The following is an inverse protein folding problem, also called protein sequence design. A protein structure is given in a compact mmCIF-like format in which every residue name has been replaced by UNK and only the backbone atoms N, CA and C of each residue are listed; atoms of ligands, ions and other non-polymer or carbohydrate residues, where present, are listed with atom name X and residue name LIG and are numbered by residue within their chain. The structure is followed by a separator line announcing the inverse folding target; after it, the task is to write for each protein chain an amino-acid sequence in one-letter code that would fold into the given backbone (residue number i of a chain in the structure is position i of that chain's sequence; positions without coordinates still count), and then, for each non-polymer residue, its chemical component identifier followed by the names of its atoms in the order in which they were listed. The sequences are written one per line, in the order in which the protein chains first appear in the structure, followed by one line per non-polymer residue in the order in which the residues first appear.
data_IF_654333982625
#
_entry.id   IF_654333982625
#
_cell.length_a   1.000
_cell.length_b   1.000
_cell.length_c   1.000
_cell.angle_alpha   90.00
_cell.angle_beta   90.00
_cell.angle_gamma   90.00
#
_symmetry.space_group_name_H-M   'P 1'
#
loop_
_entity.id
_entity.type
_entity.pdbx_description
1 polymer ?
#
# COMPACT_ATOMS: atom_id res chain seq x y z
N UNK A 1 5.34 -8.02 18.28
CA UNK A 1 6.00 -7.18 18.82
C UNK A 1 7.60 -7.44 18.76
N UNK A 2 8.40 -6.42 18.00
CA UNK A 2 9.47 -6.71 18.31
C UNK A 2 10.24 -6.58 19.19
N UNK A 3 11.00 -7.56 19.39
CA UNK A 3 12.16 -8.05 20.44
C UNK A 3 12.60 -6.04 20.70
N UNK A 4 12.57 -5.67 21.72
CA UNK A 4 13.58 -4.74 22.05
C UNK A 4 14.43 -5.21 22.55
N UNK A 5 15.85 -5.20 22.18
CA UNK A 5 16.82 -6.00 23.04
C UNK A 5 17.45 -4.52 23.12
N UNK A 6 18.86 -5.25 23.58
CA UNK A 6 19.78 -3.99 23.82
C UNK A 6 20.72 -3.91 22.26
N UNK A 7 21.22 -2.44 22.17
CA UNK A 7 21.47 -2.12 21.23
C UNK A 7 20.23 -1.77 19.94
N UNK A 8 19.23 -1.91 20.42
CA UNK A 8 18.19 -1.35 18.94
C UNK A 8 18.26 0.28 19.04
N UNK A 9 18.27 0.23 17.56
CA UNK A 9 18.30 1.37 17.35
C UNK A 9 17.10 1.26 16.22
N UNK A 10 16.32 2.58 16.25
CA UNK A 10 15.38 2.99 14.95
C UNK A 10 15.57 3.81 14.59
N UNK A 11 15.52 4.73 13.75
CA UNK A 11 15.11 5.92 12.79
C UNK A 11 13.37 5.58 12.50
N UNK A 12 13.23 6.91 13.48
CA UNK A 12 11.46 7.22 13.13
C UNK A 12 11.41 8.37 12.25
N UNK A 13 11.07 8.70 11.35
CA UNK A 13 11.07 10.03 10.44
C UNK A 13 12.53 9.94 9.59
N UNK A 14 12.78 11.29 9.08
CA UNK A 14 11.60 12.48 8.75
C UNK A 14 10.28 12.31 8.16
N UNK A 15 9.26 12.79 8.85
CA UNK A 15 7.85 13.02 8.28
C UNK A 15 7.80 14.25 7.94
N UNK A 16 6.94 14.34 6.92
CA UNK A 16 6.32 15.14 6.07
C UNK A 16 4.68 15.70 6.46
N UNK A 17 4.56 16.89 6.66
CA UNK A 17 3.09 17.22 6.71
C UNK A 17 2.89 18.57 6.04
N UNK A 18 2.02 18.33 5.00
CA UNK A 18 1.19 19.55 4.31
C UNK A 18 0.05 19.74 4.79
N UNK A 19 0.16 21.17 4.88
CA UNK A 19 -0.85 21.61 5.50
C UNK A 19 -1.61 23.01 3.99
N UNK A 20 -2.77 22.53 3.98
CA UNK A 20 -3.35 23.24 2.33
C UNK A 20 -4.16 24.65 3.23
N UNK A 21 -3.76 25.57 2.58
CA UNK A 21 -4.36 26.70 2.49
C UNK A 21 -5.45 27.23 1.44
N UNK A 22 -6.35 27.42 1.48
CA UNK A 22 -7.55 27.73 -0.34
C UNK A 22 -7.59 29.18 0.84
N UNK A 23 -8.56 29.87 -1.25
CA UNK A 23 -9.39 30.96 -0.73
C UNK A 23 -10.47 30.31 0.28
N UNK A 24 -11.45 31.35 0.79
CA UNK A 24 -12.53 31.33 1.19
C UNK A 24 -13.74 30.67 0.81
N UNK A 25 -13.38 30.20 -0.95
CA UNK A 25 -14.41 29.74 -1.43
C UNK A 25 -13.58 28.47 -2.37
N UNK A 26 -12.42 28.12 -1.92
CA UNK A 26 -11.98 27.03 -2.03
C UNK A 26 -12.74 25.44 -1.86
N UNK A 27 -12.86 24.52 -2.69
CA UNK A 27 -13.40 23.16 -2.44
C UNK A 27 -12.53 22.55 -1.70
N UNK A 28 -13.01 20.92 -1.53
CA UNK A 28 -12.11 19.96 -0.89
C UNK A 28 -11.34 19.42 -2.13
N UNK A 29 -11.81 19.55 -3.34
CA UNK A 29 -10.80 19.12 -4.62
C UNK A 29 -9.59 19.81 -5.29
N UNK A 30 -9.94 21.44 -4.93
CA UNK A 30 -8.55 22.18 -4.85
C UNK A 30 -7.70 21.98 -3.75
N UNK A 31 -8.06 21.74 -2.80
CA UNK A 31 -7.03 21.49 -1.44
C UNK A 31 -6.53 20.11 -1.69
N UNK A 32 -7.35 18.88 -2.03
CA UNK A 32 -6.11 17.92 -2.60
C UNK A 32 -5.59 18.21 -3.71
N UNK A 33 -5.97 18.90 -4.81
CA UNK A 33 -5.05 19.06 -6.61
C UNK A 33 -3.88 19.73 -5.55
N UNK A 34 -3.90 20.55 -4.67
CA UNK A 34 -2.38 21.33 -4.27
C UNK A 34 -1.10 20.07 -2.97
N UNK A 35 -2.28 19.04 -2.78
CA UNK A 35 -1.64 17.93 -1.62
C UNK A 35 -1.02 17.05 -3.26
N UNK A 36 -1.50 17.21 -4.45
CA UNK A 36 -0.84 15.93 -4.98
C UNK A 36 0.34 15.96 -5.85
N UNK A 37 0.78 16.91 -5.51
CA UNK A 37 1.92 17.34 -5.86
C UNK A 37 3.63 16.85 -5.19
N UNK A 38 2.86 16.36 -4.00
CA UNK A 38 4.07 15.53 -3.09
C UNK A 38 3.39 13.89 -3.18
N UNK A 39 2.30 13.88 -4.01
CA UNK A 39 1.44 12.37 -4.17
C UNK A 39 3.34 11.22 -4.72
N UNK A 40 4.03 12.00 -5.91
CA UNK A 40 5.04 11.22 -6.22
C UNK A 40 5.91 10.25 -5.40
N UNK A 41 6.22 8.99 -5.83
CA UNK A 41 7.19 8.31 -4.89
C UNK A 41 8.71 9.42 -4.68
N UNK A 42 9.13 10.14 -5.95
CA UNK A 42 10.06 10.77 -6.25
C UNK A 42 10.39 12.16 -5.89
N UNK A 43 8.99 12.76 -5.31
CA UNK A 43 9.24 14.51 -5.33
C UNK A 43 10.31 14.59 -4.04
N UNK A 44 10.75 13.85 -3.26
CA UNK A 44 11.77 13.91 -2.35
C UNK A 44 13.06 13.21 -2.31
N UNK A 45 13.28 12.69 -3.46
CA UNK A 45 14.57 11.36 -3.50
C UNK A 45 15.99 12.13 -2.94
N UNK A 46 16.20 13.56 -3.42
CA UNK A 46 17.67 14.26 -3.04
C UNK A 46 17.73 14.24 -1.11
N UNK A 47 16.39 14.71 -1.08
CA UNK A 47 16.79 14.73 0.69
C UNK A 47 17.19 13.11 0.88
N UNK A 48 16.15 12.40 0.82
CA UNK A 48 16.48 11.08 1.44
C UNK A 48 17.98 10.27 0.91
N UNK A 49 18.30 10.55 -0.14
CA UNK A 49 19.52 10.22 -0.69
C UNK A 49 20.65 10.88 -0.38
N UNK A 50 20.41 12.40 0.53
CA UNK A 50 21.54 13.09 1.70
C UNK A 50 21.60 12.58 2.72
N UNK A 51 20.50 12.09 3.10
CA UNK A 51 20.80 11.60 4.58
C UNK A 51 21.00 10.21 4.65
N UNK A 52 21.01 9.65 3.56
CA UNK A 52 21.00 7.85 3.49
C UNK A 52 22.66 7.66 4.08
N UNK A 53 23.90 8.17 4.02
CA UNK A 53 25.09 7.83 5.05
C UNK A 53 24.94 7.99 6.35
N UNK A 54 23.91 8.65 7.09
CA UNK A 54 23.84 8.82 8.47
C UNK A 54 22.70 7.64 8.90
N UNK A 55 21.53 6.95 8.17
CA UNK A 55 21.04 6.41 8.50
C UNK A 55 21.21 4.57 8.14
N UNK A 56 21.42 3.83 9.07
CA UNK A 56 21.90 2.72 9.04
C UNK A 56 21.09 2.22 7.89
N UNK A 57 21.41 0.88 7.52
CA UNK A 57 20.10 0.55 6.65
C UNK A 57 19.34 1.02 5.33
N UNK A 58 19.52 2.53 5.45
CA UNK A 58 18.72 3.31 4.62
C UNK A 58 19.81 2.69 2.90
N UNK A 59 18.86 2.24 2.01
CA UNK A 59 19.50 2.11 0.29
C UNK A 59 19.07 3.38 0.09
N UNK A 60 20.07 3.93 -0.81
CA UNK A 60 19.98 4.94 -1.69
C UNK A 60 19.29 4.56 -3.30
N UNK A 61 19.20 5.88 -3.66
CA UNK A 61 18.83 5.87 -4.98
C UNK A 61 19.40 5.17 -6.35
N UNK A 62 20.70 4.88 -6.03
CA UNK A 62 22.07 3.98 -6.84
C UNK A 62 21.84 2.71 -6.16
N UNK A 63 21.23 2.40 -5.40
CA UNK A 63 20.66 1.07 -4.79
C UNK A 63 19.78 0.53 -5.38
N UNK A 64 19.39 0.87 -6.00
CA UNK A 64 17.58 0.71 -6.33
C UNK A 64 17.05 0.46 -7.77
N UNK A 65 16.67 -0.51 -8.37
CA UNK A 65 15.95 -0.36 -9.63
C UNK A 65 14.36 -0.42 -9.95
N UNK A 66 13.89 -0.54 -10.92
CA UNK A 66 12.45 -1.05 -10.45
C UNK A 66 11.75 -2.18 -11.52
N UNK A 67 10.57 -2.59 -11.08
CA UNK A 67 9.96 -3.70 -11.79
C UNK A 67 8.75 -3.64 -12.48
N UNK A 68 8.72 -4.04 -13.54
CA UNK A 68 7.90 -4.12 -14.39
C UNK A 68 7.01 -5.10 -14.95
N UNK A 69 5.80 -5.13 -14.61
CA UNK A 69 5.04 -6.66 -14.96
C UNK A 69 3.60 -6.40 -15.66
N UNK A 70 3.99 -7.39 -16.64
CA UNK A 70 2.50 -7.80 -17.59
C UNK A 70 1.67 -8.62 -17.22
N UNK A 71 0.36 -8.36 -16.43
CA UNK A 71 -0.09 -9.94 -15.94
C UNK A 71 -1.53 -9.83 -17.04
N UNK A 72 -1.46 -10.99 -17.07
CA UNK A 72 -2.52 -11.54 -17.96
C UNK A 72 -3.38 -12.04 -16.77
N UNK A 73 -4.97 -11.47 -15.86
CA UNK A 73 -5.25 -11.44 -15.33
C UNK A 73 -6.65 -12.58 -15.56
N UNK A 74 -6.97 -13.16 -14.11
CA UNK A 74 -8.60 -13.95 -14.53
C UNK A 74 -9.46 -13.26 -14.83
N UNK A 75 -10.79 -13.73 -15.42
CA UNK A 75 -11.94 -12.71 -15.54
C UNK A 75 -12.86 -12.70 -14.28
N UNK A 76 -13.01 -11.19 -14.38
CA UNK A 76 -13.53 -10.68 -13.05
C UNK A 76 -13.10 -10.08 -12.05
N UNK A 77 -11.72 -9.90 -12.14
CA UNK A 77 -10.75 -9.57 -11.38
C UNK A 77 -10.69 -7.94 -11.18
N UNK A 78 -11.34 -7.81 -9.77
CA UNK A 78 -11.02 -6.25 -9.75
C UNK A 78 -10.09 -5.91 -8.49
N UNK A 79 -9.77 -4.49 -8.73
CA UNK A 79 -8.84 -4.06 -8.02
C UNK A 79 -7.44 -4.96 -7.63
N UNK A 80 -6.58 -5.25 -8.94
CA UNK A 80 -5.43 -6.13 -8.57
C UNK A 80 -4.08 -5.69 -8.21
N UNK A 81 -3.86 -6.55 -7.44
CA UNK A 81 -2.49 -5.89 -6.86
C UNK A 81 -1.55 -6.74 -6.51
N UNK A 82 -0.48 -6.67 -7.08
CA UNK A 82 1.14 -6.60 -7.61
C UNK A 82 1.64 -6.47 -5.98
N UNK A 83 2.29 -7.29 -5.33
CA UNK A 83 3.20 -6.84 -4.18
C UNK A 83 4.86 -7.56 -4.13
N UNK A 84 5.41 -7.48 -4.30
CA UNK A 84 6.90 -7.80 -4.35
C UNK A 84 7.44 -7.90 -2.58
N UNK A 85 7.70 -8.61 -2.04
CA UNK A 85 7.94 -9.20 -0.75
C UNK A 85 8.98 -10.13 -0.91
N UNK A 86 9.69 -10.40 0.38
CA UNK A 86 10.58 -10.98 1.24
C UNK A 86 10.41 -12.82 0.06
N UNK A 87 11.46 -13.00 -0.29
CA UNK A 87 11.90 -14.33 -1.30
C UNK A 87 11.13 -16.05 -0.31
N UNK A 88 10.40 -16.41 -0.64
CA UNK A 88 10.03 -17.88 -0.55
C UNK A 88 8.74 -17.68 0.87
N UNK A 89 8.39 -16.27 1.30
CA UNK A 89 7.74 -16.30 2.63
C UNK A 89 6.70 -15.18 1.86
N UNK A 90 5.15 -15.97 2.55
CA UNK A 90 4.27 -14.72 2.18
C UNK A 90 4.15 -12.98 2.89
N UNK A 91 3.65 -12.59 2.11
CA UNK A 91 3.62 -11.11 2.38
C UNK A 91 3.09 -10.66 3.99
N UNK A 92 1.61 -11.76 4.00
CA UNK A 92 1.26 -11.73 5.19
C UNK A 92 1.75 -12.12 6.78
N UNK A 93 2.98 -12.90 5.91
CA UNK A 93 3.71 -13.47 7.15
C UNK A 93 5.37 -12.78 7.70
N UNK A 94 5.37 -12.18 6.84
CA UNK A 94 7.05 -11.29 6.72
C UNK A 94 6.94 -10.18 7.76
N UNK A 95 5.70 -9.71 8.18
CA UNK A 95 5.33 -8.46 9.09
C UNK A 95 6.18 -8.08 9.98
N UNK A 96 6.69 -8.91 10.75
CA UNK A 96 7.69 -9.15 12.01
C UNK A 96 9.06 -9.33 11.60
N UNK A 97 9.17 -9.49 10.29
CA UNK A 97 10.56 -9.38 9.71
C UNK A 97 11.15 -8.28 9.74
N UNK A 98 12.43 -7.66 10.03
CA UNK A 98 12.71 -6.17 10.52
C UNK A 98 13.25 -5.91 9.34
N UNK A 99 13.88 -6.36 8.80
CA UNK A 99 14.68 -6.61 6.91
C UNK A 99 14.16 -6.53 5.58
N UNK A 100 12.98 -7.06 5.97
CA UNK A 100 12.08 -7.52 4.76
C UNK A 100 11.20 -6.73 4.36
N UNK A 101 11.47 -5.85 2.74
CA UNK A 101 10.91 -5.51 2.42
C UNK A 101 9.56 -5.40 1.13
N UNK A 102 8.21 -4.47 1.76
CA UNK A 102 7.40 -4.93 0.75
C UNK A 102 7.28 -3.56 0.11
N UNK A 103 6.85 -3.89 -1.51
CA UNK A 103 6.38 -3.00 -2.58
C UNK A 103 4.98 -3.39 -3.02
N UNK A 104 4.19 -2.63 -2.98
CA UNK A 104 3.01 -2.44 -3.46
C UNK A 104 2.49 -1.85 -4.80
N UNK A 105 1.90 -2.03 -5.33
CA UNK A 105 1.34 -1.47 -6.89
C UNK A 105 0.06 -1.78 -7.43
N UNK A 106 -1.00 -0.85 -7.90
CA UNK A 106 -2.18 -1.71 -8.57
C UNK A 106 -1.83 -2.03 -9.96
N UNK A 107 -2.69 -3.18 -10.15
CA UNK A 107 -2.15 -3.56 -11.84
C UNK A 107 -3.39 -2.78 -12.57
N UNK A 108 -3.09 -2.57 -13.76
CA UNK A 108 -4.09 -1.87 -14.35
C UNK A 108 -5.34 -2.99 -14.82
N UNK A 109 -6.65 -3.20 -14.62
CA UNK A 109 -7.26 -3.92 -14.50
C UNK A 109 -7.58 -3.93 -16.16
N UNK A 110 -7.30 -3.42 -17.04
CA UNK A 110 -7.49 -3.58 -18.52
C UNK A 110 -6.21 -3.85 -19.45
N UNK A 111 -5.28 -3.26 -18.95
CA UNK A 111 -3.67 -3.72 -19.83
C UNK A 111 -3.19 -4.56 -19.07
N UNK A 112 -3.51 -4.56 -17.59
CA UNK A 112 -2.79 -5.77 -17.30
C UNK A 112 -1.11 -5.27 -16.51
N UNK A 113 -0.80 -4.12 -16.76
CA UNK A 113 0.27 -3.13 -16.60
C UNK A 113 0.20 -2.83 -15.44
N UNK A 114 1.85 -2.97 -14.99
CA UNK A 114 2.22 -2.84 -13.63
C UNK A 114 3.35 -2.63 -13.38
N UNK A 115 3.92 -1.23 -12.79
CA UNK A 115 5.11 -1.07 -12.44
C UNK A 115 5.19 -0.29 -10.91
N UNK A 116 6.61 -1.04 -10.29
CA UNK A 116 7.43 -0.45 -9.09
C UNK A 116 8.59 -0.20 -9.19
N UNK A 117 8.58 1.22 -8.90
CA UNK A 117 9.86 1.90 -9.30
C UNK A 117 10.32 1.84 -7.90
N UNK A 118 12.09 1.90 -7.58
CA UNK A 118 12.38 2.37 -6.73
C UNK A 118 12.82 1.28 -5.51
N UNK A 119 12.44 -0.02 -6.06
CA UNK A 119 12.67 -1.30 -5.47
C UNK A 119 14.23 -0.96 -5.17
N UNK A 120 14.38 -1.88 -3.69
CA UNK A 120 15.85 -1.88 -3.70
C UNK A 120 15.68 -3.12 -4.92
N UNK A 121 17.63 -3.24 -4.46
CA UNK A 121 18.15 -4.37 -5.55
C UNK A 121 18.21 -5.84 -4.20
N UNK A 122 17.23 -6.39 -4.99
CA UNK A 122 17.22 -8.29 -4.19
C UNK A 122 16.09 -8.82 -4.93
N UNK A 123 16.60 -10.14 -4.34
CA UNK A 123 15.14 -10.84 -4.53
C UNK A 123 13.97 -11.14 -3.86
N UNK A 124 12.77 -11.27 -4.80
CA UNK A 124 11.35 -11.03 -4.18
C UNK A 124 10.55 -12.10 -4.74
N UNK A 125 9.67 -11.97 -3.90
CA UNK A 125 8.55 -13.22 -4.17
C UNK A 125 7.59 -11.83 -4.65
N UNK A 126 7.37 -11.98 -5.86
CA UNK A 126 5.57 -11.90 -6.48
C UNK A 126 4.81 -12.45 -6.28
N UNK A 127 3.30 -11.42 -5.83
CA UNK A 127 2.28 -11.75 -5.65
C UNK A 127 1.24 -11.42 -6.25
N UNK A 128 0.86 -11.45 -6.33
CA UNK A 128 -0.57 -11.06 -7.39
C UNK A 128 -2.05 -11.43 -7.06
N UNK A 129 -2.73 -10.75 -6.41
CA UNK A 129 -4.09 -11.02 -6.12
C UNK A 129 -5.15 -10.29 -6.29
N UNK A 130 -6.49 -10.30 -6.69
CA UNK A 130 -7.51 -9.49 -6.95
C UNK A 130 -9.15 -9.45 -5.71
N UNK A 131 -9.89 -8.71 -6.05
CA UNK A 131 -10.96 -8.55 -5.21
C UNK A 131 -11.50 -9.71 -5.93
N UNK A 132 -12.45 -10.59 -5.80
CA UNK A 132 -13.41 -11.85 -6.45
C UNK A 132 -12.86 -12.79 -6.97
N UNK A 133 -11.62 -12.77 -7.16
CA UNK A 133 -10.74 -14.31 -8.08
C UNK A 133 -10.19 -14.70 -6.57
N UNK A 134 -10.56 -15.92 -6.05
CA UNK A 134 -10.45 -16.87 -5.27
C UNK A 134 -8.46 -17.78 -5.22
N UNK A 135 -7.83 -17.74 -4.05
CA UNK A 135 -6.27 -17.70 -4.65
C UNK A 135 -5.65 -16.14 -5.04
N UNK A 136 -4.20 -16.49 -5.14
CA UNK A 136 -3.64 -15.73 -5.55
C UNK A 136 -2.16 -16.48 -6.67
N UNK A 137 -1.75 -15.16 -7.03
CA UNK A 137 -0.79 -16.02 -8.30
C UNK A 137 0.61 -15.87 -7.32
N UNK A 138 1.32 -16.87 -7.20
CA UNK A 138 2.82 -16.64 -6.67
C UNK A 138 4.09 -17.11 -7.52
N UNK A 139 5.16 -16.40 -7.53
CA UNK A 139 6.49 -16.41 -8.20
C UNK A 139 7.57 -16.59 -7.43
N UNK A 140 8.56 -16.86 -7.11
CA UNK A 140 9.44 -16.60 -6.41
C UNK A 140 10.79 -16.20 -7.39
N UNK A 141 12.01 -15.87 -6.64
CA UNK A 141 13.56 -15.79 -7.12
C UNK A 141 12.86 -14.29 -8.61
N UNK A 142 12.02 -13.33 -8.04
CA UNK A 142 11.99 -12.34 -8.96
C UNK A 142 12.78 -11.36 -8.63
N UNK A 143 14.31 -11.08 -9.70
CA UNK A 143 15.44 -10.03 -9.16
C UNK A 143 14.86 -9.08 -9.93
N UNK A 144 15.51 -8.08 -8.60
CA UNK A 144 15.67 -6.46 -9.09
C UNK A 144 17.32 -6.13 -8.88
N UNK A 145 17.62 -5.72 -10.30
CA UNK A 145 19.18 -4.92 -10.12
C UNK A 145 18.71 -3.51 -9.66
N UNK A 146 19.97 -3.03 -9.14
CA UNK A 146 20.53 -1.79 -9.25
C UNK A 146 20.57 -1.15 -10.34
N UNK A 147 19.70 0.21 -10.45
CA UNK A 147 19.64 1.18 -12.12
C UNK A 147 19.19 0.27 -12.93
N UNK A 148 18.44 -0.90 -13.01
CA UNK A 148 17.80 -1.62 -14.23
C UNK A 148 16.61 -1.35 -14.25
N UNK A 149 15.43 -1.53 -14.79
CA UNK A 149 13.94 -2.50 -15.15
C UNK A 149 13.66 -3.70 -15.32
N UNK A 150 13.62 -4.35 -14.12
CA UNK A 150 13.32 -6.11 -14.37
C UNK A 150 11.94 -6.40 -15.10
N UNK A 151 11.91 -7.17 -15.82
CA UNK A 151 10.90 -7.34 -15.94
C UNK A 151 9.84 -8.86 -16.30
N UNK A 152 8.48 -8.79 -15.67
CA UNK A 152 8.39 -9.94 -15.71
C UNK A 152 6.92 -10.25 -16.57
N UNK A 153 6.20 -11.34 -17.24
CA UNK A 153 4.90 -11.42 -17.97
C UNK A 153 4.49 -12.70 -17.13
N UNK A 154 3.65 -12.36 -16.66
CA UNK A 154 2.47 -13.22 -15.53
C UNK A 154 1.04 -14.09 -16.48
N UNK A 155 1.05 -15.05 -16.19
CA UNK A 155 -0.82 -15.20 -16.61
C UNK A 155 -0.68 -16.61 -15.32
N UNK A 156 -2.22 -15.37 -14.99
CA UNK A 156 -2.67 -15.82 -13.69
C UNK A 156 -4.05 -16.61 -13.74
N UNK A 157 -3.80 -17.85 -13.45
CA UNK A 157 -5.13 -18.84 -13.88
C UNK A 157 -5.20 -18.74 -12.47
N UNK A 158 -7.14 -18.92 -11.81
CA UNK A 158 -7.55 -18.92 -10.67
C UNK A 158 -7.66 -20.05 -10.42
N UNK A 159 -7.31 -19.88 -9.42
CA UNK A 159 -7.55 -21.45 -8.27
C UNK A 159 -8.89 -21.72 -8.47
N UNK A 160 -9.20 -23.59 -8.37
CA UNK A 160 -10.60 -24.05 -8.16
C UNK A 160 -10.08 -25.02 -7.48
N UNK A 161 -11.54 -24.77 -6.48
CA UNK A 161 -11.74 -25.75 -5.15
C UNK A 161 -12.76 -26.60 -5.71
N UNK A 162 -13.28 -26.54 -6.74
CA UNK A 162 -14.51 -27.06 -7.25
C UNK A 162 -15.31 -26.16 -7.58
N UNK A 163 -16.85 -26.67 -7.61
CA UNK A 163 -18.00 -25.49 -7.98
C UNK A 163 -18.76 -25.35 -6.51
N UNK A 164 -18.39 -23.81 -6.58
CA UNK A 164 -18.69 -23.01 -5.50
C UNK A 164 -20.10 -23.04 -5.10
N UNK A 165 -20.91 -23.41 -3.71
CA UNK A 165 -21.65 -23.77 -3.49
C UNK A 165 -22.46 -22.08 -2.73
N UNK A 166 -21.89 -21.63 -2.08
CA UNK A 166 -22.21 -20.29 -0.99
C UNK A 166 -20.94 -19.69 -0.44
N UNK A 167 -20.82 -18.17 -0.49
CA UNK A 167 -19.72 -17.25 -0.55
C UNK A 167 -20.04 -16.21 0.57
N UNK A 168 -19.35 -16.42 1.73
CA UNK A 168 -19.32 -15.10 2.21
C UNK A 168 -18.17 -14.00 2.53
N UNK A 169 -18.55 -13.22 2.20
CA UNK A 169 -17.74 -11.84 1.86
C UNK A 169 -17.66 -11.97 0.16
N UNK A 170 -16.46 -11.45 0.06
CA UNK A 170 -15.84 -11.20 -1.22
C UNK A 170 -14.24 -11.13 -1.06
N UNK A 171 -13.67 -12.47 -1.59
CA UNK A 171 -11.92 -12.36 -1.57
C UNK A 171 -11.39 -11.10 -1.97
N UNK A 172 -10.69 -10.22 -0.71
CA UNK A 172 -9.89 -9.04 -1.37
C UNK A 172 -8.77 -8.81 -0.45
N UNK A 173 -8.26 -9.90 0.60
CA UNK A 173 -7.33 -9.56 1.48
C UNK A 173 -7.14 -8.48 2.72
N UNK A 174 -8.24 -8.38 2.64
CA UNK A 174 -8.69 -7.24 3.64
C UNK A 174 -9.43 -7.70 4.81
N UNK A 175 -9.73 -6.74 5.94
CA UNK A 175 -10.34 -7.19 7.20
C UNK A 175 -12.13 -7.31 6.63
N UNK A 176 -12.28 -6.43 5.54
CA UNK A 176 -13.32 -6.49 5.22
C UNK A 176 -14.25 -7.34 4.33
N UNK A 177 -12.98 -8.41 3.57
CA UNK A 177 -13.12 -9.67 3.18
C UNK A 177 -14.81 -10.55 3.62
N UNK A 178 -14.64 -10.69 4.83
CA UNK A 178 -15.82 -11.29 5.74
C UNK A 178 -16.86 -10.36 5.68
N UNK A 179 -18.05 -10.16 4.69
CA UNK A 179 -19.59 -9.98 5.49
C UNK A 179 -19.65 -8.97 6.93
N UNK A 180 -19.35 -7.81 6.88
CA UNK A 180 -19.56 -7.20 7.94
C UNK A 180 -17.92 -6.87 8.63
N UNK A 181 -16.91 -6.87 8.20
CA UNK A 181 -15.77 -7.03 8.28
C UNK A 181 -15.33 -5.43 8.56
N UNK A 182 -16.03 -4.49 8.05
CA UNK A 182 -16.14 -2.78 7.97
C UNK A 182 -16.94 -2.59 9.40
N UNK A 183 -17.82 -3.34 9.20
CA UNK A 183 -18.59 -2.61 10.60
C UNK A 183 -18.61 -2.67 11.71
N UNK A 184 -18.30 -1.70 12.29
CA UNK A 184 -18.26 -0.94 13.97
C UNK A 184 -19.44 -1.51 14.45
N UNK A 185 -19.19 -2.10 15.78
CA UNK A 185 -20.34 -2.56 16.19
C UNK A 185 -21.82 -2.11 15.90
N UNK A 186 -22.35 -3.40 15.62
CA UNK A 186 -23.80 -3.09 15.23
C UNK A 186 -25.28 -3.09 16.06
N UNK A 187 -24.23 -2.91 17.02
CA UNK A 187 -25.26 -2.00 18.06
C UNK A 187 -25.46 -0.97 18.37
N UNK A 188 -24.49 -0.11 17.65
CA UNK A 188 -24.08 1.30 17.67
C UNK A 188 -24.76 1.96 15.75
N UNK A 189 -26.03 2.90 15.95
CA UNK A 189 -26.79 2.77 15.07
C UNK A 189 -25.79 4.20 14.55
N UNK A 190 -24.64 4.15 14.70
CA UNK A 190 -23.70 5.55 13.60
C UNK A 190 -23.67 4.36 12.21
N UNK A 191 -24.37 4.47 11.17
CA UNK A 191 -23.99 4.41 10.03
C UNK A 191 -22.89 5.74 9.75
N UNK A 192 -21.74 4.76 9.12
CA UNK A 192 -20.47 5.84 8.28
C UNK A 192 -21.39 5.65 6.95
N UNK A 193 -21.89 7.12 6.98
CA UNK A 193 -22.05 7.66 5.51
C UNK A 193 -20.94 6.87 4.60
N UNK A 194 -21.10 6.24 3.31
CA UNK A 194 -19.74 5.53 3.14
C UNK A 194 -18.76 6.29 2.59
N UNK A 195 -17.59 5.75 3.10
CA UNK A 195 -16.54 6.11 3.45
C UNK A 195 -15.91 5.75 1.44
N UNK A 196 -16.25 7.09 0.50
CA UNK A 196 -15.99 7.37 -0.41
C UNK A 196 -14.53 6.55 -0.63
N UNK A 197 -14.48 5.08 -1.63
CA UNK A 197 -13.19 4.42 -1.54
C UNK A 197 -12.08 5.31 -2.32
N UNK A 198 -11.39 6.18 -1.90
CA UNK A 198 -10.74 6.89 -2.27
C UNK A 198 -9.31 5.82 -2.88
N UNK A 199 -8.57 5.36 -4.35
CA UNK A 199 -7.91 4.55 -4.31
C UNK A 199 -6.70 5.40 -4.37
N UNK A 200 -6.28 6.03 -3.30
CA UNK A 200 -4.90 6.44 -2.59
C UNK A 200 -4.92 6.43 -1.10
N UNK A 201 -3.78 5.45 -0.88
CA UNK A 201 -3.39 4.85 0.66
C UNK A 201 -3.79 6.04 1.54
N UNK A 202 -4.67 6.80 1.81
CA UNK A 202 -4.75 7.56 3.02
C UNK A 202 -5.66 7.27 4.08
N UNK A 203 -4.85 7.26 4.84
CA UNK A 203 -5.51 6.94 6.61
C UNK A 203 -6.13 7.75 6.89
N UNK A 204 -7.27 8.44 6.75
CA UNK A 204 -8.30 9.22 7.65
C UNK A 204 -8.36 8.59 9.32
N UNK A 205 -7.94 9.24 9.97
CA UNK A 205 -8.36 9.19 11.38
C UNK A 205 -9.35 10.20 11.95
N UNK A 206 -10.55 9.69 11.75
CA UNK A 206 -11.59 10.81 12.03
C UNK A 206 -11.88 10.47 13.31
N UNK A 207 -12.01 11.07 14.22
CA UNK A 207 -12.78 11.19 16.05
C UNK A 207 -13.91 11.57 15.18
N UNK A 208 -14.91 10.96 15.73
CA UNK A 208 -15.89 11.11 15.95
C UNK A 208 -16.67 11.48 17.60
N UNK A 209 -16.59 12.02 18.55
CA UNK A 209 -17.91 12.49 19.45
C UNK A 209 -19.15 12.83 18.76
N UNK A 210 -19.87 10.98 19.51
CA UNK A 210 -21.29 11.43 19.22
C UNK A 210 -21.60 11.58 20.85
N UNK A 211 -22.24 13.33 20.51
CA UNK A 211 -22.15 13.99 21.72
C UNK A 211 -23.14 15.26 21.32
N UNK A 212 -24.40 15.93 22.03
CA UNK A 212 -25.02 16.78 21.58
C UNK A 212 -24.34 18.33 20.96
N UNK A 213 -24.80 18.60 19.90
CA UNK A 213 -24.70 19.88 19.72
C UNK A 213 -23.37 20.89 19.34
N UNK A 214 -21.74 19.93 18.47
CA UNK A 214 -21.12 21.16 18.30
C UNK A 214 -20.78 20.56 16.73
N UNK A 215 -20.94 21.47 15.60
CA UNK A 215 -20.98 20.92 14.23
C UNK A 215 -19.54 21.20 14.29
N UNK A 216 -18.90 19.98 13.29
CA UNK A 216 -17.18 19.55 13.29
C UNK A 216 -16.31 20.91 12.13
N UNK A 217 -15.43 20.93 12.71
CA UNK A 217 -14.27 21.22 11.91
C UNK A 217 -13.60 20.36 11.10
N UNK A 218 -13.72 20.41 10.23
CA UNK A 218 -12.99 19.09 9.24
C UNK A 218 -11.53 19.64 9.58
N UNK A 219 -10.75 18.77 10.51
CA UNK A 219 -9.06 18.88 9.99
C UNK A 219 -9.12 17.52 9.20
N UNK A 220 -8.86 17.75 7.86
CA UNK A 220 -7.90 16.52 7.20
C UNK A 220 -6.53 16.29 7.43
N UNK A 221 -6.22 15.48 8.15
CA UNK A 221 -5.05 15.24 8.20
C UNK A 221 -4.35 14.34 7.18
N UNK A 222 -4.11 15.24 5.76
CA UNK A 222 -3.08 13.79 4.94
C UNK A 222 -1.83 13.06 5.30
N UNK A 223 -1.61 12.21 5.91
CA UNK A 223 -0.47 11.98 5.69
C UNK A 223 0.17 10.68 4.77
N UNK A 224 0.93 11.88 3.66
CA UNK A 224 1.34 11.10 2.47
C UNK A 224 3.03 10.67 2.98
N UNK A 225 3.11 9.48 3.69
CA UNK A 225 4.14 8.38 3.81
C UNK A 225 4.80 7.85 2.24
N UNK A 226 6.07 8.16 2.26
CA UNK A 226 6.61 8.07 1.30
C UNK A 226 6.81 5.93 1.57
N UNK A 227 6.41 5.35 0.37
CA UNK A 227 6.37 4.12 0.55
C UNK A 227 7.74 3.45 0.63
N UNK A 228 8.34 3.56 1.63
CA UNK A 228 9.62 2.96 2.31
C UNK A 228 9.43 2.67 3.47
N UNK A 229 8.84 1.60 3.99
CA UNK A 229 8.94 1.51 5.81
C UNK A 229 10.52 0.77 5.74
N UNK A 230 11.57 1.27 6.10
CA UNK A 230 12.47 0.41 6.86
C UNK A 230 12.11 -0.01 8.01
N UNK A 231 11.28 -0.79 8.44
CA UNK A 231 11.36 -1.67 9.79
C UNK A 231 12.66 -2.16 9.81
N UNK A 232 12.95 -1.86 11.10
CA UNK A 232 14.28 -3.19 11.22
C UNK A 232 13.36 -3.88 12.63
#
# INVERSE_FOLDING_TARGET
MPNITDGFDRTFGPQYYHFNKGSSDATLQDLRQDALQYASPTWNVDFYDSIAPHVPNYVPSSGRGSWEGKIKLPHGAGHPIAVLSQNGVDFQDNVFDTEAYQYWADVDEHTGKVEIPRVKADTYRLTVYAEGIFGQYIQDDVVVEAGKTSKTKVHWREESAGKELWRIGTPDKSSGEYRHGYERDPTVSCRPERLVQINTWSFVFGWRFCGNGLRPSYLTLLLLLPLSWNVR
#
